data_IF_669848867089
#
_entry.id   IF_669848867089
#
_cell.length_a   1.000
_cell.length_b   1.000
_cell.length_c   1.000
_cell.angle_alpha   90.00
_cell.angle_beta   90.00
_cell.angle_gamma   90.00
#
_symmetry.space_group_name_H-M   'P 1'
#
loop_
_entity.id
_entity.type
_entity.pdbx_description
1 polymer ?
#
# COMPACT_ATOMS: atom_id res chain seq x y z
N UNK A 1 2.64 -8.05 0.71
CA UNK A 1 1.96 -6.95 -0.79
C UNK A 1 0.44 -7.64 -0.73
N UNK A 2 0.91 -9.06 -1.82
CA UNK A 2 -0.17 -9.71 -2.63
C UNK A 2 -0.68 -10.17 -1.46
N UNK A 3 -0.53 -10.91 -0.33
CA UNK A 3 -1.09 -12.04 1.11
C UNK A 3 -1.91 -10.69 1.67
N UNK A 4 -1.32 -9.99 1.99
CA UNK A 4 -1.76 -8.52 2.64
C UNK A 4 -3.16 -7.99 1.87
N UNK A 5 -3.22 -8.15 0.67
CA UNK A 5 -3.77 -6.95 -0.39
C UNK A 5 -5.23 -8.50 -0.13
N UNK A 6 -4.72 -9.79 -0.35
CA UNK A 6 -5.87 -10.67 -0.50
C UNK A 6 -6.67 -10.89 0.96
N UNK A 7 -5.88 -10.96 1.82
CA UNK A 7 -6.58 -10.51 3.08
C UNK A 7 -7.77 -10.08 3.92
N UNK A 8 -7.17 -8.75 2.84
CA UNK A 8 -8.00 -7.12 2.82
C UNK A 8 -9.10 -7.36 2.22
N UNK A 9 -9.24 -8.27 1.63
CA UNK A 9 -10.66 -8.42 0.15
C UNK A 9 -11.49 -9.59 0.58
N UNK A 10 -10.42 -10.84 1.26
CA UNK A 10 -11.58 -11.72 1.28
C UNK A 10 -12.51 -11.59 2.47
N UNK A 11 -11.68 -10.32 3.72
CA UNK A 11 -12.77 -9.49 4.36
C UNK A 11 -13.80 -8.85 4.30
N UNK A 12 -13.48 -7.72 3.20
CA UNK A 12 -14.66 -6.77 2.46
C UNK A 12 -15.58 -7.89 2.13
N UNK A 13 -15.26 -9.19 1.76
CA UNK A 13 -16.14 -9.90 0.96
C UNK A 13 -16.71 -10.78 1.70
N UNK A 14 -16.65 -10.84 3.12
CA UNK A 14 -17.43 -11.20 4.12
C UNK A 14 -18.36 -11.08 4.83
N UNK A 15 -19.62 -10.95 4.06
CA UNK A 15 -20.58 -10.37 5.29
C UNK A 15 -20.74 -10.58 6.54
N UNK A 16 -20.86 -9.79 7.75
CA UNK A 16 -20.56 -9.21 8.87
C UNK A 16 -19.01 -9.87 9.77
N UNK A 17 -17.85 -10.35 8.93
CA UNK A 17 -16.84 -9.72 9.52
C UNK A 17 -15.88 -8.39 9.16
N UNK A 18 -15.78 -7.87 10.33
CA UNK A 18 -14.87 -6.96 10.50
C UNK A 18 -13.51 -7.07 9.61
N UNK A 19 -12.93 -5.93 8.79
CA UNK A 19 -12.01 -5.91 8.59
C UNK A 19 -11.00 -6.13 9.36
N UNK A 20 -10.03 -7.15 8.42
CA UNK A 20 -8.62 -8.03 9.51
C UNK A 20 -8.03 -6.45 9.90
N UNK A 21 -7.67 -5.88 9.43
CA UNK A 21 -6.73 -4.63 9.30
C UNK A 21 -7.38 -3.52 9.74
N UNK A 22 -7.00 -3.01 10.22
CA UNK A 22 -7.35 -1.30 10.54
C UNK A 22 -6.94 -0.11 9.60
N UNK A 23 -5.57 -0.56 9.32
CA UNK A 23 -4.86 0.30 8.14
C UNK A 23 -3.84 -0.97 7.25
N UNK A 24 -3.12 -0.52 6.33
CA UNK A 24 -1.95 -1.34 5.38
C UNK A 24 -0.66 -0.32 5.34
N UNK A 25 0.29 -0.66 5.53
CA UNK A 25 1.36 0.01 5.14
C UNK A 25 2.11 -1.03 4.33
N UNK A 26 2.13 -0.27 2.79
CA UNK A 26 3.44 -1.09 2.09
C UNK A 26 4.91 -0.36 1.45
N UNK A 27 5.57 -0.85 1.69
CA UNK A 27 7.19 -0.43 1.06
C UNK A 27 7.66 -1.29 -0.23
N UNK A 28 7.76 -0.65 -1.30
CA UNK A 28 7.47 -0.79 -2.79
C UNK A 28 6.93 -2.07 -3.18
N UNK A 29 5.83 -1.90 -3.12
CA UNK A 29 4.78 -3.17 -3.46
C UNK A 29 4.80 -2.95 -5.01
N UNK A 30 5.27 -4.34 -5.17
CA UNK A 30 5.31 -5.58 -6.66
C UNK A 30 3.66 -5.47 -7.20
N UNK A 31 3.18 -4.79 -7.86
CA UNK A 31 2.32 -4.76 -8.43
C UNK A 31 1.99 -6.40 -9.72
N UNK A 32 2.88 -7.50 -9.58
CA UNK A 32 2.40 -8.18 -10.44
C UNK A 32 0.95 -8.64 -11.27
N UNK A 33 0.85 -9.22 -12.42
CA UNK A 33 0.07 -8.97 -13.09
C UNK A 33 -2.00 -10.21 -12.41
N UNK A 34 -1.53 -10.31 -11.24
CA UNK A 34 -2.87 -10.58 -10.37
C UNK A 34 -3.65 -9.73 -10.99
N UNK A 35 -4.21 -8.70 -11.24
CA UNK A 35 -5.26 -7.86 -11.44
C UNK A 35 -5.81 -8.22 -12.65
N UNK A 36 -4.77 -8.39 -13.53
CA UNK A 36 -5.15 -9.47 -14.69
C UNK A 36 -5.58 -10.21 -14.84
N UNK A 37 -4.77 -11.36 -13.75
CA UNK A 37 -5.20 -13.47 -13.58
C UNK A 37 -6.04 -13.66 -13.23
N UNK A 38 -6.83 -12.50 -12.14
CA UNK A 38 -8.24 -12.72 -10.75
C UNK A 38 -8.88 -11.71 -10.88
N UNK A 39 -9.24 -11.26 -12.12
CA UNK A 39 -10.04 -9.70 -12.27
C UNK A 39 -11.60 -9.73 -11.32
N UNK A 40 -11.81 -10.52 -11.06
CA UNK A 40 -12.58 -11.14 -10.24
C UNK A 40 -12.98 -10.01 -8.77
N UNK A 41 -11.37 -10.88 -8.23
CA UNK A 41 -11.14 -10.51 -7.08
C UNK A 41 -10.61 -9.04 -6.96
N UNK A 42 -10.53 -8.46 -8.19
CA UNK A 42 -10.03 -6.75 -8.43
C UNK A 42 -10.97 -5.92 -8.89
N UNK A 43 -12.32 -6.20 -8.80
CA UNK A 43 -13.52 -5.40 -9.19
C UNK A 43 -13.72 -4.88 -8.38
N UNK A 44 -13.95 -4.76 -7.15
CA UNK A 44 -14.39 -3.76 -6.29
C UNK A 44 -12.61 -3.31 -5.23
N UNK A 45 -12.62 -2.18 -5.50
CA UNK A 45 -11.74 -1.33 -5.23
C UNK A 45 -12.16 -1.50 -3.36
N UNK A 46 -10.74 -1.20 -2.87
CA UNK A 46 -10.50 -1.60 -1.11
C UNK A 46 -10.55 -0.10 -0.09
N UNK A 47 -11.58 -0.25 0.57
CA UNK A 47 -11.88 1.04 1.54
C UNK A 47 -10.72 0.72 2.70
N UNK A 48 -10.09 -0.35 3.07
CA UNK A 48 -8.99 -0.26 4.12
C UNK A 48 -7.85 0.91 4.07
N UNK A 49 -7.71 2.00 4.57
CA UNK A 49 -6.80 2.66 4.54
C UNK A 49 -5.43 1.89 4.20
N UNK A 50 -4.70 2.44 3.33
CA UNK A 50 -3.24 2.28 2.88
C UNK A 50 -2.49 3.53 2.63
N UNK A 51 -1.00 2.90 3.37
CA UNK A 51 0.27 4.14 3.08
C UNK A 51 0.83 3.62 2.23
N UNK A 52 0.75 4.08 0.76
CA UNK A 52 1.96 3.00 -0.16
C UNK A 52 3.64 4.16 -0.36
N UNK A 53 4.33 3.25 0.29
CA UNK A 53 5.73 3.62 0.11
C UNK A 53 6.43 3.32 -1.49
N UNK A 54 6.89 3.98 -2.13
CA UNK A 54 7.72 4.38 -3.86
C UNK A 54 9.04 4.66 -3.61
N UNK A 55 10.23 3.94 -4.24
CA UNK A 55 11.40 4.29 -4.66
C UNK A 55 10.69 5.66 -5.75
N UNK A 56 11.28 6.69 -5.75
CA UNK A 56 10.56 7.66 -7.55
C UNK A 56 11.57 7.15 -8.63
N UNK A 57 12.65 6.63 -7.99
CA UNK A 57 13.78 5.96 -9.82
C UNK A 57 13.52 4.36 -9.70
N UNK A 58 11.95 3.55 -9.04
CA UNK A 58 12.30 2.22 -8.91
C UNK A 58 12.50 1.77 -10.34
N UNK A 59 13.29 1.19 -11.07
CA UNK A 59 13.19 0.49 -12.32
C UNK A 59 11.79 -1.38 -12.36
N UNK A 60 11.76 -1.54 -11.27
CA UNK A 60 10.79 -2.34 -11.12
C UNK A 60 9.11 -2.02 -11.84
N UNK A 61 9.08 -1.28 -10.55
CA UNK A 61 7.44 -0.47 -10.47
C UNK A 61 6.97 1.11 -10.81
N UNK A 62 7.38 1.22 -12.27
CA UNK A 62 7.39 2.56 -12.63
C UNK A 62 6.05 2.94 -12.82
N UNK A 63 5.55 1.98 -13.36
CA UNK A 63 3.77 2.56 -13.24
C UNK A 63 3.29 1.68 -11.93
N UNK A 64 3.56 1.33 -10.71
CA UNK A 64 3.33 0.94 -9.37
C UNK A 64 2.48 1.84 -8.86
N UNK A 65 2.68 2.61 -8.93
CA UNK A 65 2.11 4.16 -7.60
C UNK A 65 1.15 4.33 -8.59
N UNK A 66 0.59 4.72 -9.69
CA UNK A 66 -0.91 4.21 -10.64
C UNK A 66 -1.84 2.94 -10.82
N UNK A 67 -1.32 2.20 -10.98
CA UNK A 67 -1.63 1.08 -10.65
C UNK A 67 -2.48 0.54 -9.49
N UNK A 68 -1.32 0.50 -8.61
CA UNK A 68 -1.96 0.34 -6.78
C UNK A 68 -2.68 1.49 -6.60
N UNK A 69 -2.83 2.41 -7.00
CA UNK A 69 -4.08 3.56 -6.53
C UNK A 69 -5.74 2.82 -6.87
N UNK A 70 -5.50 2.19 -8.00
CA UNK A 70 -6.66 1.88 -8.58
C UNK A 70 -7.10 0.59 -7.76
N UNK A 71 -6.53 0.29 -7.13
CA UNK A 71 -7.05 -0.86 -6.15
C UNK A 71 -7.95 -0.51 -4.53
N UNK A 72 -7.43 0.90 -4.58
CA UNK A 72 -8.33 1.72 -3.39
C UNK A 72 -9.36 2.45 -4.07
N UNK A 73 -9.94 2.79 -2.89
CA UNK A 73 -11.07 4.15 -3.46
C UNK A 73 -9.81 5.27 -2.67
N UNK A 74 -10.14 6.30 -3.46
CA UNK A 74 -9.80 7.78 -3.63
C UNK A 74 -9.01 7.97 -1.76
N UNK A 75 -9.89 7.81 -1.26
CA UNK A 75 -10.07 8.77 0.27
C UNK A 75 -9.39 7.45 0.92
N UNK A 76 -8.73 6.46 0.51
CA UNK A 76 -8.33 5.47 1.50
C UNK A 76 -7.16 5.14 0.98
N UNK A 77 -6.17 5.54 -0.29
CA UNK A 77 -5.17 5.71 -0.57
C UNK A 77 -4.19 7.07 -0.11
N UNK A 78 -3.12 6.65 0.64
CA UNK A 78 -1.88 7.72 0.58
C UNK A 78 -0.82 7.01 -0.11
N UNK A 79 -0.06 8.00 -0.83
CA UNK A 79 1.30 7.98 -1.37
C UNK A 79 2.06 8.68 -0.55
N UNK A 80 3.25 7.99 -0.45
CA UNK A 80 4.67 8.28 0.17
C UNK A 80 5.64 7.86 -1.14
N UNK A 81 7.01 8.94 -1.42
CA UNK A 81 8.22 8.38 -1.95
C UNK A 81 9.40 8.99 -1.39
N UNK A 82 10.33 8.12 -2.21
CA UNK A 82 11.25 8.64 -1.61
C UNK A 82 12.45 8.36 -2.39
N UNK A 83 13.49 8.87 -2.46
CA UNK A 83 14.84 9.07 -2.86
C UNK A 83 15.75 7.69 -3.03
N UNK A 84 16.98 7.63 -3.94
CA UNK A 84 17.68 6.22 -3.86
C UNK A 84 17.59 5.57 -5.21
N UNK A 85 18.05 4.84 -5.10
CA UNK A 85 18.67 3.78 -6.35
C UNK A 85 18.06 2.75 -5.87
N UNK A 86 17.04 2.14 -7.27
CA UNK A 86 16.69 0.77 -6.94
C UNK A 86 15.23 0.72 -6.31
N UNK A 87 15.05 -0.79 -6.16
CA UNK A 87 13.88 -1.26 -5.76
C UNK A 87 14.11 -1.64 -3.97
N UNK A 88 13.93 -0.42 -4.13
CA UNK A 88 14.28 -0.25 -2.36
C UNK A 88 12.95 0.39 -1.38
N UNK A 89 12.63 -0.47 -0.21
CA UNK A 89 11.33 0.03 0.78
C UNK A 89 12.01 0.65 1.40
N UNK A 90 13.23 1.39 1.61
CA UNK A 90 13.40 2.87 2.35
C UNK A 90 14.67 3.81 1.90
N UNK A 91 14.70 5.26 1.58
CA UNK A 91 15.74 5.56 1.50
C UNK A 91 17.33 5.00 2.02
N UNK A 92 18.96 5.60 1.15
CA UNK A 92 19.65 5.44 2.28
C UNK A 92 20.20 5.99 3.22
N UNK A 93 19.47 8.07 2.50
CA UNK A 93 19.98 8.84 3.56
C UNK A 93 19.02 8.91 4.86
N UNK A 94 19.80 8.79 5.92
CA UNK A 94 19.42 9.42 7.54
C UNK A 94 18.32 9.61 7.93
N UNK A 95 18.27 10.81 7.24
CA UNK A 95 17.12 12.24 7.56
C UNK A 95 15.68 11.50 6.48
N UNK A 96 15.95 11.30 5.41
CA UNK A 96 14.97 10.98 4.99
C UNK A 96 14.02 9.69 5.66
N UNK A 97 15.07 8.32 6.05
CA UNK A 97 14.49 7.08 6.67
C UNK A 97 13.65 7.69 7.61
N UNK A 98 14.38 8.64 8.65
CA UNK A 98 13.88 9.50 9.85
C UNK A 98 12.21 10.05 9.53
N UNK A 99 12.40 10.95 8.25
CA UNK A 99 10.58 11.66 7.78
C UNK A 99 9.76 9.96 7.11
N UNK A 100 10.30 9.31 6.78
CA UNK A 100 9.70 8.17 6.48
C UNK A 100 8.81 7.44 7.28
N UNK A 101 9.76 7.12 8.58
CA UNK A 101 9.39 6.35 9.48
C UNK A 101 8.69 7.37 10.56
N UNK A 102 8.61 9.02 10.39
CA UNK A 102 8.19 9.65 11.33
C UNK A 102 6.64 9.30 10.48
N UNK A 103 6.12 9.46 9.07
CA UNK A 103 4.57 9.61 8.38
C UNK A 103 4.23 8.25 8.50
N UNK A 104 4.73 6.98 8.67
CA UNK A 104 4.30 5.72 9.25
C UNK A 104 3.73 5.60 10.56
N UNK A 105 4.67 6.75 11.39
CA UNK A 105 4.14 6.76 12.55
C UNK A 105 2.84 7.21 12.92
N UNK A 106 2.51 8.43 12.05
CA UNK A 106 2.02 9.52 12.13
C UNK A 106 0.30 8.53 11.08
N UNK A 107 0.73 7.93 10.25
CA UNK A 107 -0.57 7.07 10.01
C UNK A 107 -1.16 5.63 10.89
N UNK A 108 -0.11 5.17 11.35
CA UNK A 108 -0.33 3.94 12.73
C UNK A 108 -1.40 4.99 13.31
N UNK A 109 -1.18 5.75 14.35
CA UNK A 109 -1.58 6.58 15.02
C UNK A 109 -2.99 7.07 14.99
N UNK A 110 -3.09 7.27 13.51
CA UNK A 110 -4.64 8.19 12.98
C UNK A 110 -5.29 6.69 12.61
N UNK A 111 -4.80 5.50 12.12
CA UNK A 111 -6.00 4.34 11.91
C UNK A 111 -5.91 3.56 12.73
N UNK A 112 -5.17 3.61 14.02
CA UNK A 112 -4.90 2.26 15.07
C UNK A 112 -5.35 3.05 16.12
N UNK A 113 -5.96 3.80 16.79
CA UNK A 113 -6.25 4.35 17.96
C UNK A 113 -6.35 3.10 19.51
N UNK A 114 -5.49 3.94 20.19
CA UNK A 114 -4.99 2.59 21.28
C UNK A 114 -6.72 2.77 22.07
#
# INVERSE_FOLDING_TARGET
NFATILAARAAQNCAGSPPPFRCMVLLSPTLPGYVTQFPELFATPLRTPALVGFCKDDPIIKEGPTEHSKLWTADSYHRMEHSGPGHRPLPSAKDEVAAISSRILAFLAEHCPQ
#
